data_IF_847445804116
#
_entry.id   IF_847445804116
#
_cell.length_a   1.000
_cell.length_b   1.000
_cell.length_c   1.000
_cell.angle_alpha   90.00
_cell.angle_beta   90.00
_cell.angle_gamma   90.00
#
_symmetry.space_group_name_H-M   'P 1'
#
loop_
_entity.id
_entity.type
_entity.pdbx_description
1 polymer ?
#
# COMPACT_ATOMS: atom_id res chain seq x y z
N UNK A 1 -12.47 -18.00 -29.18
CA UNK A 1 -13.07 -17.51 -27.89
C UNK A 1 -12.60 -15.75 -28.65
N UNK A 2 -13.36 -14.92 -28.95
CA UNK A 2 -12.84 -13.05 -28.87
C UNK A 2 -12.10 -12.90 -27.74
N UNK A 3 -11.44 -11.66 -27.49
CA UNK A 3 -10.83 -11.04 -26.19
C UNK A 3 -12.43 -10.07 -25.60
N UNK A 4 -12.45 -10.52 -24.25
CA UNK A 4 -13.07 -9.88 -23.41
C UNK A 4 -12.67 -7.92 -24.28
N UNK A 5 -13.85 -7.04 -24.28
CA UNK A 5 -13.97 -5.89 -24.18
C UNK A 5 -14.38 -4.96 -23.24
N UNK A 6 -13.77 -3.62 -23.43
CA UNK A 6 -14.15 -2.65 -22.71
C UNK A 6 -13.95 -2.82 -21.28
N UNK A 7 -12.43 -3.65 -20.88
CA UNK A 7 -11.43 -3.30 -19.84
C UNK A 7 -11.49 -1.76 -19.09
N UNK A 8 -11.95 -2.01 -18.03
CA UNK A 8 -11.37 -0.78 -17.18
C UNK A 8 -11.68 -0.99 -15.51
N UNK A 9 -10.80 -0.36 -14.93
CA UNK A 9 -11.08 0.06 -13.33
C UNK A 9 -12.63 0.66 -13.00
N UNK A 10 -13.24 -0.58 -12.01
CA UNK A 10 -14.83 0.04 -11.37
C UNK A 10 -14.80 1.04 -10.61
N UNK A 11 -13.41 1.45 -9.92
CA UNK A 11 -12.93 2.60 -9.18
C UNK A 11 -11.92 2.77 -8.94
N UNK A 12 -11.13 3.75 -8.29
CA UNK A 12 -10.11 4.34 -8.21
C UNK A 12 -8.97 3.23 -7.68
N UNK A 13 -8.16 2.78 -8.59
CA UNK A 13 -6.49 1.79 -8.52
C UNK A 13 -6.02 2.43 -7.18
N UNK A 14 -5.99 1.87 -5.93
CA UNK A 14 -5.42 2.04 -4.58
C UNK A 14 -4.18 0.76 -4.33
N UNK A 15 -3.46 0.58 -3.45
CA UNK A 15 -2.23 0.00 -3.10
C UNK A 15 -2.93 -0.78 -2.16
N UNK A 16 -4.36 -1.15 -1.53
CA UNK A 16 -5.11 -1.68 -0.90
C UNK A 16 -5.56 -2.83 -2.21
N UNK A 17 -6.46 -2.33 -3.34
CA UNK A 17 -7.13 -3.08 -3.68
C UNK A 17 -6.93 -2.36 -5.39
N UNK A 18 -7.40 -3.29 -6.42
CA UNK A 18 -7.52 -2.71 -8.00
C UNK A 18 -8.72 -3.54 -8.25
N UNK A 19 -10.32 -3.02 -8.49
CA UNK A 19 -10.56 -3.70 -9.30
C UNK A 19 -11.02 -3.23 -10.24
N UNK A 20 -11.33 -4.58 -11.49
CA UNK A 20 -11.31 -4.33 -12.59
C UNK A 20 -12.77 -5.04 -13.20
N UNK A 21 -12.95 -4.36 -13.83
CA UNK A 21 -14.26 -5.05 -14.94
C UNK A 21 -14.33 -4.65 -16.28
N UNK A 22 -14.72 -5.54 -16.84
CA UNK A 22 -15.33 -6.15 -18.29
C UNK A 22 -16.47 -6.41 -19.30
N UNK A 23 -16.61 -6.52 -20.11
CA UNK A 23 -18.05 -6.74 -20.77
C UNK A 23 -18.13 -8.40 -21.62
N UNK A 24 -19.06 -8.99 -20.92
CA UNK A 24 -19.19 -10.68 -20.75
C UNK A 24 -18.77 -10.87 -22.43
N UNK A 25 -18.11 -11.69 -22.64
CA UNK A 25 -18.00 -12.90 -23.74
C UNK A 25 -19.22 -13.70 -24.19
N UNK A 26 -19.72 -13.62 -25.21
CA UNK A 26 -20.87 -14.75 -25.49
C UNK A 26 -19.99 -15.95 -25.99
N UNK A 27 -20.80 -16.72 -25.47
CA UNK A 27 -20.00 -18.24 -25.13
C UNK A 27 -18.76 -18.69 -24.81
N UNK A 28 -18.12 -17.82 -23.64
CA UNK A 28 -17.29 -17.74 -22.57
C UNK A 28 -17.79 -18.76 -21.07
N UNK A 29 -16.93 -19.72 -21.02
CA UNK A 29 -17.08 -20.65 -20.10
C UNK A 29 -16.49 -20.17 -18.77
N UNK A 30 -15.67 -19.16 -19.25
CA UNK A 30 -15.10 -18.47 -17.91
C UNK A 30 -14.01 -17.37 -18.54
N UNK A 31 -12.95 -16.93 -17.88
CA UNK A 31 -11.96 -15.79 -17.76
C UNK A 31 -10.97 -16.03 -17.09
N UNK A 32 -9.41 -15.65 -17.31
CA UNK A 32 -8.30 -15.87 -16.50
C UNK A 32 -7.58 -14.33 -16.62
N UNK A 33 -7.77 -14.09 -15.62
CA UNK A 33 -6.90 -12.21 -15.21
C UNK A 33 -5.50 -12.93 -15.09
N UNK A 34 -4.71 -12.03 -15.89
CA UNK A 34 -3.26 -11.89 -15.69
C UNK A 34 -2.34 -10.52 -14.90
N UNK A 35 -1.94 -10.19 -14.39
CA UNK A 35 -1.48 -9.04 -13.93
C UNK A 35 1.06 -9.12 -14.16
N UNK A 36 1.04 -8.02 -14.78
CA UNK A 36 2.53 -7.91 -15.23
C UNK A 36 2.93 -6.67 -14.76
N UNK A 37 4.03 -6.40 -14.64
CA UNK A 37 4.73 -5.31 -14.77
C UNK A 37 5.57 -4.82 -16.10
N UNK A 38 5.14 -5.41 -16.90
CA UNK A 38 5.74 -5.14 -18.41
C UNK A 38 4.36 -4.87 -19.46
N UNK A 39 4.07 -4.82 -20.58
CA UNK A 39 3.52 -4.86 -21.42
C UNK A 39 3.37 -5.98 -21.72
N UNK A 40 2.82 -6.73 -21.98
CA UNK A 40 2.66 -8.43 -22.83
C UNK A 40 2.65 -7.82 -24.08
N UNK A 41 3.67 -9.07 -24.80
CA UNK A 41 3.57 -8.74 -26.51
C UNK A 41 3.16 -9.92 -26.76
N UNK A 42 2.65 -11.08 -26.27
CA UNK A 42 2.11 -12.10 -26.85
C UNK A 42 1.20 -12.89 -25.38
N UNK A 43 0.51 -14.01 -25.86
CA UNK A 43 -0.51 -14.62 -25.27
C UNK A 43 0.70 -15.65 -24.22
N UNK A 44 1.65 -16.33 -24.75
CA UNK A 44 3.01 -16.69 -24.04
C UNK A 44 3.75 -16.13 -22.99
N UNK A 45 3.73 -14.30 -23.35
CA UNK A 45 4.08 -13.78 -22.15
C UNK A 45 3.01 -13.38 -20.82
N UNK A 46 1.78 -13.45 -20.51
CA UNK A 46 1.45 -13.36 -19.73
C UNK A 46 1.80 -14.23 -18.57
N UNK A 47 2.30 -14.72 -18.56
CA UNK A 47 3.03 -15.71 -17.47
C UNK A 47 1.58 -16.95 -16.39
N UNK A 48 1.44 -16.53 -15.29
CA UNK A 48 0.87 -17.53 -14.76
C UNK A 48 -0.30 -16.43 -14.35
N UNK A 49 -1.37 -17.06 -14.46
CA UNK A 49 -3.23 -16.21 -13.73
C UNK A 49 -3.02 -15.80 -12.01
N UNK A 50 -3.60 -14.74 -12.34
CA UNK A 50 -3.86 -14.58 -11.26
C UNK A 50 -5.24 -15.23 -10.44
N UNK A 51 -4.65 -16.35 -9.07
CA UNK A 51 -6.06 -17.50 -8.85
C UNK A 51 -6.64 -18.33 -9.41
N UNK A 52 -7.65 -18.69 -9.00
CA UNK A 52 -8.48 -19.72 -10.32
C UNK A 52 -9.03 -18.80 -11.10
N UNK A 53 -9.49 -19.39 -12.45
CA UNK A 53 -10.59 -19.12 -13.51
C UNK A 53 -11.80 -18.77 -13.14
N UNK A 54 -11.76 -17.49 -13.15
CA UNK A 54 -13.28 -17.00 -12.67
C UNK A 54 -14.72 -17.77 -13.93
N UNK A 55 -15.52 -18.19 -13.21
CA UNK A 55 -16.81 -18.40 -13.97
C UNK A 55 -17.10 -17.16 -15.08
N UNK A 56 -18.01 -17.95 -16.13
CA UNK A 56 -18.26 -16.91 -17.50
C UNK A 56 -19.03 -16.06 -17.28
N UNK A 57 -20.26 -16.19 -15.77
CA UNK A 57 -20.68 -14.78 -15.28
C UNK A 57 -20.28 -13.49 -14.65
N UNK A 58 -19.14 -14.23 -14.09
CA UNK A 58 -18.05 -13.31 -13.94
C UNK A 58 -17.17 -12.64 -14.35
N UNK A 59 -17.51 -11.08 -14.39
CA UNK A 59 -17.28 -9.80 -15.38
C UNK A 59 -16.59 -9.10 -14.86
N UNK A 60 -16.16 -8.82 -13.40
CA UNK A 60 -14.92 -8.46 -12.23
C UNK A 60 -14.46 -9.14 -11.39
N UNK A 61 -12.94 -8.60 -11.25
CA UNK A 61 -11.95 -9.03 -10.67
C UNK A 61 -11.33 -8.03 -9.31
N UNK A 62 -11.03 -8.69 -8.31
CA UNK A 62 -10.35 -7.60 -6.99
C UNK A 62 -9.20 -8.14 -6.78
N UNK A 63 -7.96 -7.86 -7.32
CA UNK A 63 -6.83 -7.61 -6.81
C UNK A 63 -6.34 -6.99 -5.45
N UNK A 64 -6.30 -7.94 -4.93
CA UNK A 64 -5.40 -7.44 -3.53
C UNK A 64 -4.19 -7.80 -2.84
N UNK A 65 -3.63 -8.23 -3.30
CA UNK A 65 -1.84 -8.90 -3.77
C UNK A 65 -1.40 -8.18 -3.59
N UNK A 66 -0.25 -7.82 -2.59
CA UNK A 66 0.77 -6.95 -2.84
C UNK A 66 0.93 -6.16 -3.85
N UNK A 67 -0.37 -5.29 -4.25
CA UNK A 67 -0.31 -4.11 -4.99
C UNK A 67 0.56 -2.39 -4.34
N UNK A 68 1.49 -2.18 -5.12
CA UNK A 68 2.21 -1.79 -4.72
C UNK A 68 1.93 -0.31 -5.83
N UNK A 69 2.45 0.77 -5.87
CA UNK A 69 2.30 2.49 -6.07
C UNK A 69 3.50 2.19 -7.87
N UNK A 70 3.25 1.51 -8.66
CA UNK A 70 4.04 1.12 -10.01
C UNK A 70 2.95 0.63 -10.46
N UNK A 71 3.67 0.57 -12.12
CA UNK A 71 2.60 0.57 -13.39
C UNK A 71 2.45 -0.74 -13.37
N UNK A 72 1.12 -1.36 -13.52
CA UNK A 72 0.72 -2.83 -13.27
C UNK A 72 -0.13 -3.21 -15.14
N UNK A 73 0.13 -4.03 -15.41
CA UNK A 73 -0.72 -4.44 -17.00
C UNK A 73 -1.71 -5.69 -16.72
N UNK A 74 -2.83 -5.37 -16.82
CA UNK A 74 -3.70 -6.42 -16.20
C UNK A 74 -4.37 -7.04 -17.53
N UNK A 75 -4.60 -8.02 -17.81
CA UNK A 75 -4.45 -8.84 -19.24
C UNK A 75 -5.67 -9.69 -18.83
N UNK A 76 -6.88 -9.83 -19.62
CA UNK A 76 -7.97 -11.04 -19.22
C UNK A 76 -7.68 -12.32 -20.74
N UNK A 77 -8.32 -13.18 -20.40
CA UNK A 77 -8.30 -13.61 -21.88
C UNK A 77 -9.49 -14.55 -21.15
N UNK A 78 -10.50 -14.74 -21.96
CA UNK A 78 -11.57 -15.62 -22.03
C UNK A 78 -11.21 -17.05 -22.19
N UNK A 79 -12.24 -18.03 -21.78
CA UNK A 79 -11.89 -19.51 -21.93
C UNK A 79 -13.57 -20.10 -22.15
N UNK A 80 -13.51 -21.12 -22.77
CA UNK A 80 -14.26 -22.37 -23.06
C UNK A 80 -14.83 -23.02 -22.12
N UNK A 81 -14.14 -22.72 -20.76
CA UNK A 81 -13.74 -24.00 -19.71
C UNK A 81 -13.11 -24.97 -19.67
N UNK A 82 -11.94 -25.34 -21.22
CA UNK A 82 -11.19 -26.37 -21.27
C UNK A 82 -9.43 -25.24 -21.86
N UNK A 83 -9.94 -24.53 -22.42
CA UNK A 83 -8.66 -23.87 -23.72
C UNK A 83 -9.03 -22.33 -23.15
N UNK A 84 -8.00 -21.87 -23.23
CA UNK A 84 -7.65 -20.00 -22.89
C UNK A 84 -7.64 -19.77 -24.44
N UNK A 85 -8.11 -18.59 -24.81
CA UNK A 85 -8.36 -17.81 -26.64
C UNK A 85 -6.88 -17.10 -26.64
N UNK A 86 -6.10 -17.27 -27.91
CA UNK A 86 -5.30 -17.04 -28.41
C UNK A 86 -5.66 -15.17 -28.15
N UNK A 87 -6.68 -14.77 -28.02
CA UNK A 87 -7.28 -13.37 -27.99
C UNK A 87 -7.42 -12.62 -26.10
N UNK A 88 -6.29 -11.66 -25.83
CA UNK A 88 -6.77 -10.76 -24.82
C UNK A 88 -6.66 -9.62 -25.05
N UNK A 89 -7.03 -9.09 -23.75
CA UNK A 89 -7.40 -7.16 -23.54
C UNK A 89 -6.56 -6.79 -22.96
N UNK A 90 -5.72 -6.01 -22.21
CA UNK A 90 -4.74 -5.40 -21.38
C UNK A 90 -5.10 -3.67 -21.07
N UNK A 91 -4.92 -3.62 -19.44
CA UNK A 91 -5.59 -2.71 -19.21
C UNK A 91 -4.19 -1.98 -18.04
N UNK A 92 -3.47 -0.92 -18.42
CA UNK A 92 -2.23 -0.43 -17.88
C UNK A 92 -2.96 0.81 -16.37
N UNK A 93 -2.33 -0.18 -15.33
CA UNK A 93 -3.04 0.98 -14.01
C UNK A 93 -1.82 0.91 -12.82
N UNK A 94 -1.92 1.87 -13.00
CA UNK A 94 -0.87 2.93 -11.93
C UNK A 94 -1.74 2.76 -10.33
N UNK A 95 -1.62 2.18 -9.03
CA UNK A 95 -2.41 1.96 -7.95
C UNK A 95 -1.67 3.10 -7.80
N UNK A 96 -2.45 4.21 -6.62
CA UNK A 96 -2.15 5.21 -5.67
C UNK A 96 -2.32 4.87 -4.15
N UNK A 97 -0.64 5.28 -3.67
CA UNK A 97 -1.02 5.10 -2.12
C UNK A 97 -1.92 5.48 -1.40
N UNK A 98 -3.35 5.09 -1.41
CA UNK A 98 -4.73 5.62 -1.23
C UNK A 98 -5.46 4.90 -0.41
N UNK A 99 -6.61 4.73 0.32
CA UNK A 99 -7.60 3.74 0.15
C UNK A 99 -9.01 4.48 -0.12
N UNK A 100 -9.88 3.78 -0.99
CA UNK A 100 -10.93 4.06 -1.23
C UNK A 100 -12.36 4.71 0.07
N UNK A 101 -13.37 5.87 -0.41
CA UNK A 101 -14.41 5.61 0.90
C UNK A 101 -15.13 4.65 1.77
N UNK A 102 -15.14 3.72 0.47
CA UNK A 102 -16.22 2.53 0.88
C UNK A 102 -15.10 1.55 1.72
N UNK A 103 -13.55 1.26 1.44
CA UNK A 103 -12.82 0.63 2.23
C UNK A 103 -12.43 1.46 3.87
N UNK A 104 -12.34 2.67 3.95
CA UNK A 104 -11.83 3.63 5.10
C UNK A 104 -13.33 3.78 5.67
N UNK A 105 -14.64 3.46 5.18
CA UNK A 105 -15.67 3.38 6.23
C UNK A 105 -15.75 2.22 7.02
N UNK A 106 -15.82 1.21 5.95
CA UNK A 106 -15.36 -0.65 6.61
C UNK A 106 -14.10 -0.83 7.76
N UNK A 107 -13.36 0.10 7.37
CA UNK A 107 -12.21 -0.22 8.82
C UNK A 107 -12.44 1.46 10.18
N UNK A 108 -13.22 1.86 9.89
CA UNK A 108 -13.95 3.11 10.94
C UNK A 108 -13.21 4.13 10.68
N UNK A 109 -12.50 4.66 9.82
CA UNK A 109 -11.10 5.59 9.32
C UNK A 109 -12.01 6.83 9.31
N UNK A 110 -13.49 6.89 8.95
CA UNK A 110 -14.13 8.12 8.36
C UNK A 110 -15.56 7.71 9.16
N UNK A 111 -16.38 8.64 8.93
CA UNK A 111 -17.77 8.63 9.43
C UNK A 111 -18.49 8.48 7.93
N UNK A 112 -19.97 8.74 8.01
CA UNK A 112 -20.48 8.71 6.51
C UNK A 112 -20.50 10.12 6.18
N UNK A 113 -20.61 11.12 7.02
CA UNK A 113 -20.86 11.93 6.90
C UNK A 113 -19.64 12.62 6.30
N UNK A 114 -18.51 12.28 6.33
CA UNK A 114 -17.19 12.49 5.87
C UNK A 114 -17.58 13.54 4.40
N UNK A 115 -16.58 14.61 4.21
CA UNK A 115 -17.00 15.36 3.05
C UNK A 115 -16.21 14.57 2.28
N UNK A 116 -16.28 13.24 1.64
CA UNK A 116 -15.58 12.75 0.59
C UNK A 116 -16.59 11.85 0.08
N UNK A 117 -16.62 12.43 -1.91
CA UNK A 117 -17.14 12.19 -3.05
C UNK A 117 -17.31 10.08 -2.93
N UNK A 118 -18.45 9.48 -3.44
CA UNK A 118 -17.94 8.37 -3.55
C UNK A 118 -17.09 8.23 -4.47
N UNK A 119 -15.83 6.85 -4.60
CA UNK A 119 -15.28 6.95 -5.44
C UNK A 119 -14.10 7.53 -5.54
N UNK A 120 -14.13 8.92 -4.50
CA UNK A 120 -13.09 9.27 -4.24
C UNK A 120 -11.98 8.78 -3.41
N UNK A 121 -10.20 8.93 -3.69
CA UNK A 121 -9.63 8.37 -2.58
C UNK A 121 -9.22 9.33 -1.65
N UNK A 122 -8.85 8.68 -0.49
CA UNK A 122 -8.12 9.36 0.95
C UNK A 122 -6.69 8.47 1.01
N UNK A 123 -5.64 9.93 0.86
CA UNK A 123 -4.39 9.68 0.43
C UNK A 123 -3.68 8.67 2.17
N UNK A 124 -3.03 7.84 2.51
CA UNK A 124 -2.73 7.24 3.38
C UNK A 124 -1.51 8.40 3.74
N UNK A 125 -1.20 8.67 4.94
CA UNK A 125 -0.19 9.00 5.53
C UNK A 125 0.89 7.73 5.45
N UNK A 126 2.62 8.29 4.82
CA UNK A 126 3.17 7.51 4.55
C UNK A 126 3.86 6.77 5.67
N UNK A 127 3.91 6.21 6.36
CA UNK A 127 5.09 5.11 7.69
C UNK A 127 6.21 4.68 7.47
N UNK A 128 7.29 5.40 7.07
CA UNK A 128 8.67 4.67 6.96
C UNK A 128 8.77 3.04 7.74
N UNK A 129 8.58 3.26 9.00
CA UNK A 129 8.72 2.47 9.88
C UNK A 129 7.11 1.65 10.30
N UNK A 130 6.15 1.73 9.76
CA UNK A 130 4.80 1.44 10.40
C UNK A 130 4.53 2.40 11.46
N UNK A 131 3.34 1.90 11.86
CA UNK A 131 2.23 2.22 12.62
C UNK A 131 2.02 1.96 14.25
N UNK A 132 2.04 2.36 15.59
CA UNK A 132 1.86 1.16 16.30
C UNK A 132 0.51 0.96 16.98
N UNK A 133 0.36 0.18 17.57
CA UNK A 133 -1.44 -0.15 17.56
C UNK A 133 -2.08 0.28 17.86
N UNK A 134 -2.19 1.26 17.74
CA UNK A 134 -3.04 3.17 18.29
C UNK A 134 -2.90 3.75 16.69
N UNK A 135 -2.17 3.45 16.16
CA UNK A 135 -1.92 4.06 14.26
C UNK A 135 -0.93 5.31 14.58
N UNK A 136 -0.38 5.25 15.68
CA UNK A 136 0.62 6.27 15.88
C UNK A 136 2.31 6.04 14.65
N UNK A 137 2.78 7.34 14.11
CA UNK A 137 3.59 6.88 13.74
C UNK A 137 5.03 6.23 14.15
N UNK A 138 5.86 5.09 14.19
CA UNK A 138 6.74 4.64 15.25
C UNK A 138 7.71 6.10 15.11
N UNK A 139 8.80 6.03 13.16
CA UNK A 139 9.28 6.92 13.68
C UNK A 139 9.02 8.03 13.88
N UNK A 140 8.43 8.51 14.23
CA UNK A 140 7.63 10.18 14.94
C UNK A 140 7.97 9.74 16.23
N UNK A 141 7.72 8.18 17.14
CA UNK A 141 8.08 8.09 18.29
C UNK A 141 9.38 7.65 18.77
N UNK A 142 10.25 7.27 18.14
CA UNK A 142 11.48 6.72 17.95
C UNK A 142 12.37 8.59 17.84
N UNK A 143 12.37 9.31 17.18
CA UNK A 143 12.73 10.89 17.51
C UNK A 143 12.06 11.30 18.41
N UNK A 144 11.36 10.96 19.00
CA UNK A 144 11.03 11.84 20.37
C UNK A 144 11.41 11.16 21.57
N UNK A 145 11.63 10.59 21.40
CA UNK A 145 12.44 9.19 22.32
C UNK A 145 13.94 9.90 22.19
N UNK A 146 14.78 9.62 21.03
CA UNK A 146 15.38 10.11 20.87
C UNK A 146 16.39 11.61 21.26
N UNK A 147 15.65 12.65 21.18
CA UNK A 147 15.59 13.27 21.40
C UNK A 147 15.51 13.76 22.69
N UNK A 148 14.73 13.05 23.65
CA UNK A 148 14.86 13.57 24.87
C UNK A 148 15.97 12.28 25.96
N UNK A 149 16.35 10.93 25.19
CA UNK A 149 17.43 10.51 25.65
C UNK A 149 19.17 11.39 25.08
N UNK A 150 18.83 11.96 24.14
CA UNK A 150 20.01 12.59 23.78
C UNK A 150 20.17 14.09 24.75
N UNK A 151 19.34 14.64 25.23
CA UNK A 151 19.20 16.01 26.04
C UNK A 151 19.70 15.29 27.56
N UNK A 152 19.04 14.66 27.78
CA UNK A 152 19.97 14.09 29.18
C UNK A 152 20.72 13.36 28.98
N UNK A 153 21.71 12.85 27.92
CA UNK A 153 22.93 12.29 27.62
C UNK A 153 23.97 13.53 27.65
N UNK A 154 23.74 14.59 27.46
CA UNK A 154 24.15 16.05 27.33
C UNK A 154 24.34 16.63 28.19
N UNK A 155 23.42 16.77 28.94
CA UNK A 155 23.07 17.50 30.14
C UNK A 155 23.75 17.09 31.32
N UNK A 156 23.80 16.03 31.55
CA UNK A 156 23.96 14.95 33.06
C UNK A 156 25.68 15.12 33.18
N UNK A 157 26.21 14.69 31.72
CA UNK A 157 27.73 15.07 32.23
C UNK A 157 28.12 16.41 32.30
N UNK A 158 27.50 17.59 31.87
CA UNK A 158 27.90 18.67 31.91
C UNK A 158 27.44 19.31 33.44
N UNK A 159 26.35 18.76 33.87
CA UNK A 159 26.47 19.63 34.96
C UNK A 159 27.31 18.35 36.16
N UNK A 160 27.40 17.02 35.76
CA UNK A 160 28.73 16.90 36.64
C UNK A 160 30.24 17.26 36.57
N UNK A 161 30.68 17.97 35.07
CA UNK A 161 31.47 18.43 34.87
C UNK A 161 31.48 19.94 36.13
N UNK A 162 30.55 20.59 36.05
CA UNK A 162 30.22 22.08 36.72
C UNK A 162 30.63 21.47 37.76
N UNK A 163 29.71 20.95 38.71
CA UNK A 163 29.59 20.28 40.51
C UNK A 163 31.06 20.21 40.36
N UNK A 164 31.91 19.28 39.85
CA UNK A 164 32.89 18.59 40.11
C UNK A 164 33.94 19.61 40.23
N UNK A 165 34.04 20.75 39.36
CA UNK A 165 35.14 22.08 39.38
C UNK A 165 35.04 22.47 40.49
N UNK A 166 33.55 23.03 41.06
CA UNK A 166 33.20 23.33 42.24
C UNK A 166 33.68 23.13 43.27
N UNK A 167 32.99 21.78 43.73
CA UNK A 167 33.47 21.07 44.95
C UNK A 167 34.87 20.43 44.94
N UNK A 168 35.78 20.56 43.91
CA UNK A 168 36.73 19.97 43.63
C UNK A 168 38.21 21.85 44.15
N UNK A 169 37.62 22.60 43.36
CA UNK A 169 37.90 24.02 43.45
C UNK A 169 37.76 24.46 45.09
N UNK A 170 36.70 24.26 45.65
CA UNK A 170 36.67 24.58 47.08
C UNK A 170 37.18 23.28 47.90
N UNK A 171 36.95 22.00 47.95
CA UNK A 171 37.86 21.25 48.28
C UNK A 171 39.57 21.56 48.53
N UNK A 172 39.91 21.77 47.18
CA UNK A 172 41.88 21.86 47.14
C UNK A 172 41.76 23.40 48.04
N UNK A 173 40.94 24.38 47.97
CA UNK A 173 41.21 25.87 48.05
C UNK A 173 41.38 25.58 49.77
N UNK A 174 40.03 25.26 50.37
CA UNK A 174 40.37 24.87 51.81
C UNK A 174 40.89 23.66 52.81
N UNK A 175 41.13 22.59 51.43
CA UNK A 175 41.47 21.44 51.89
C UNK A 175 43.18 20.84 51.65
N UNK A 176 43.77 22.22 52.24
CA UNK A 176 45.33 22.27 52.26
C UNK A 176 45.76 22.20 53.31
N UNK A 177 46.18 21.22 53.91
CA UNK A 177 46.98 21.08 55.39
C UNK A 177 46.86 19.28 55.05
#
# INVERSE_FOLDING_TARGET
LPAPTNLRTAEAATTQAVRIVWDPVVGAGGYAVYRNQHLPESINDLGLPLGAKLAGNEVSYEDRLNVEGRDYYYSIVSTDGYDESDSYITLKVTPVLAITKKEALSRGLITEESIVANGETIDLEFHPFGTDYLGRDMLARLMEGARVSLFIGIVAPFLYVIFGIFYGGFAGYFGGN
#
